data_IF_790520347252
#
_entry.id   IF_790520347252
#
_cell.length_a   1.000
_cell.length_b   1.000
_cell.length_c   1.000
_cell.angle_alpha   90.00
_cell.angle_beta   90.00
_cell.angle_gamma   90.00
#
_symmetry.space_group_name_H-M   'P 1'
#
loop_
_entity.id
_entity.type
_entity.pdbx_description
1 polymer ?
#
# COMPACT_ATOMS: atom_id res chain seq x y z
N UNK A 1 26.18 -11.48 -2.10
CA UNK A 1 26.75 -10.33 -2.33
C UNK A 1 27.95 -11.00 -1.85
N UNK A 2 29.05 -11.53 -2.46
CA UNK A 2 30.15 -11.92 -2.11
C UNK A 2 31.24 -11.39 -2.67
N UNK A 3 32.19 -11.09 -1.69
CA UNK A 3 32.99 -9.63 -2.13
C UNK A 3 34.00 -9.59 -3.45
N UNK A 4 33.93 -11.50 -3.41
CA UNK A 4 35.04 -11.63 -4.91
C UNK A 4 34.27 -11.25 -6.64
N UNK A 5 32.79 -11.14 -6.11
CA UNK A 5 32.33 -11.03 -7.38
C UNK A 5 32.00 -9.27 -7.71
N UNK A 6 32.65 -8.66 -9.07
CA UNK A 6 32.50 -7.50 -9.01
C UNK A 6 31.28 -6.74 -9.19
N UNK A 7 30.38 -7.46 -9.83
CA UNK A 7 28.88 -7.22 -9.92
C UNK A 7 28.30 -6.70 -8.42
N UNK A 8 28.83 -7.26 -7.17
CA UNK A 8 28.09 -6.95 -6.13
C UNK A 8 28.14 -5.13 -5.39
N UNK A 9 28.91 -4.35 -5.83
CA UNK A 9 28.63 -3.30 -5.68
C UNK A 9 27.44 -2.51 -6.81
N UNK A 10 27.09 -2.80 -8.26
CA UNK A 10 26.65 -2.59 -8.53
C UNK A 10 24.98 -2.76 -8.39
N UNK A 11 25.15 -4.04 -7.57
CA UNK A 11 23.31 -4.40 -7.55
C UNK A 11 23.39 -4.14 -5.98
N UNK A 12 24.25 -3.75 -4.93
CA UNK A 12 23.65 -2.73 -3.84
C UNK A 12 23.36 -1.37 -4.25
N UNK A 13 24.08 -0.82 -5.04
CA UNK A 13 23.75 0.69 -5.61
C UNK A 13 22.43 0.32 -6.34
N UNK A 14 22.35 -0.34 -7.40
CA UNK A 14 20.77 -0.70 -8.09
C UNK A 14 19.92 -0.88 -7.31
N UNK A 15 19.72 -1.94 -5.78
CA UNK A 15 18.89 -1.36 -4.97
C UNK A 15 18.38 0.20 -4.61
N UNK A 16 19.41 0.76 -4.22
CA UNK A 16 19.10 2.27 -4.33
C UNK A 16 18.22 3.43 -4.76
N UNK A 17 19.12 3.26 -6.25
CA UNK A 17 18.28 3.62 -7.97
C UNK A 17 17.12 3.51 -8.21
N UNK A 18 16.93 1.80 -8.09
CA UNK A 18 15.72 1.36 -8.29
C UNK A 18 14.52 1.51 -7.59
N UNK A 19 15.11 0.19 -6.29
CA UNK A 19 13.49 -0.08 -5.27
C UNK A 19 13.62 0.98 -4.72
N UNK A 20 14.70 2.21 -4.15
CA UNK A 20 14.44 3.12 -3.07
C UNK A 20 14.10 4.57 -4.31
N UNK A 21 14.37 4.98 -4.63
CA UNK A 21 14.26 5.98 -5.88
C UNK A 21 13.01 6.17 -6.74
N UNK A 22 13.37 5.37 -7.56
CA UNK A 22 12.38 4.59 -8.53
C UNK A 22 11.13 4.59 -7.93
N UNK A 23 11.06 3.64 -6.52
CA UNK A 23 9.67 3.03 -6.16
C UNK A 23 9.27 4.88 -5.47
N UNK A 24 9.68 5.39 -4.92
CA UNK A 24 9.46 6.70 -4.18
C UNK A 24 8.97 7.44 -5.34
N UNK A 25 9.18 7.93 -6.57
CA UNK A 25 9.04 8.46 -7.82
C UNK A 25 7.67 8.37 -8.64
N UNK A 26 7.09 6.85 -8.49
CA UNK A 26 6.56 6.01 -8.86
C UNK A 26 5.00 6.08 -8.13
N UNK A 27 5.81 6.02 -6.57
CA UNK A 27 4.56 6.58 -5.46
C UNK A 27 3.75 7.55 -5.40
N UNK A 28 4.95 8.84 -5.75
CA UNK A 28 4.64 10.15 -5.77
C UNK A 28 3.71 10.44 -6.71
N UNK A 29 4.07 10.16 -8.16
CA UNK A 29 3.04 10.29 -9.60
C UNK A 29 1.96 9.39 -9.35
N UNK A 30 1.57 8.84 -8.71
CA UNK A 30 0.44 8.20 -8.58
C UNK A 30 -0.41 8.73 -7.27
N UNK A 31 0.06 9.25 -6.23
CA UNK A 31 -0.18 10.03 -5.34
C UNK A 31 -1.03 11.24 -5.59
N UNK A 32 -0.02 11.91 -6.26
CA UNK A 32 -0.25 13.27 -6.83
C UNK A 32 -1.70 13.06 -8.59
N UNK A 33 -1.21 12.41 -9.31
CA UNK A 33 -2.22 11.77 -10.20
C UNK A 33 -3.69 12.17 -9.63
N UNK A 34 -3.46 11.17 -8.75
CA UNK A 34 -4.99 10.75 -8.30
C UNK A 34 -5.53 11.88 -7.13
N UNK A 35 -5.20 12.77 -6.63
CA UNK A 35 -5.60 13.88 -5.99
C UNK A 35 -5.89 14.92 -7.06
N UNK A 36 -4.89 14.99 -7.78
CA UNK A 36 -5.22 16.15 -8.92
C UNK A 36 -6.72 15.44 -10.16
N UNK A 37 -6.52 14.22 -10.28
CA UNK A 37 -7.78 13.55 -11.06
C UNK A 37 -8.78 13.78 -10.18
N UNK A 38 -8.97 13.58 -8.23
CA UNK A 38 -10.11 13.80 -8.01
C UNK A 38 -10.76 14.93 -7.71
N UNK A 39 -9.57 16.08 -7.63
CA UNK A 39 -9.42 17.81 -7.62
C UNK A 39 -10.88 18.17 -9.21
N UNK A 40 -9.92 18.10 -9.96
CA UNK A 40 -10.44 18.12 -11.51
C UNK A 40 -11.67 17.34 -11.78
N UNK A 41 -12.05 16.09 -10.92
CA UNK A 41 -13.56 15.96 -11.03
C UNK A 41 -14.85 16.42 -10.35
N UNK A 42 -13.92 17.29 -8.86
CA UNK A 42 -14.80 17.90 -8.38
C UNK A 42 -15.07 19.49 -8.92
N UNK A 43 -13.95 19.79 -9.50
CA UNK A 43 -14.21 20.98 -10.09
C UNK A 43 -14.76 21.19 -11.12
N UNK A 44 -15.57 20.13 -12.18
CA UNK A 44 -15.98 20.02 -12.97
C UNK A 44 -17.60 19.62 -12.40
N UNK A 45 -17.80 18.39 -11.05
CA UNK A 45 -19.08 18.27 -10.43
C UNK A 45 -20.15 19.22 -10.05
N UNK A 46 -19.11 20.17 -9.48
CA UNK A 46 -19.83 21.05 -8.55
C UNK A 46 -19.21 22.49 -8.69
N UNK A 47 -19.26 22.47 -10.17
CA UNK A 47 -19.07 23.80 -10.81
C UNK A 47 -19.66 25.12 -10.53
N UNK A 48 -19.64 26.01 -10.62
CA UNK A 48 -21.11 27.53 -9.48
C UNK A 48 -21.40 27.21 -8.66
N UNK A 49 -21.07 26.18 -7.78
CA UNK A 49 -22.09 26.19 -6.59
C UNK A 49 -21.09 26.69 -5.55
N UNK A 50 -21.58 26.70 -4.15
CA UNK A 50 -20.78 27.27 -3.15
C UNK A 50 -19.93 26.35 -2.41
N UNK A 51 -19.62 25.18 -2.77
CA UNK A 51 -19.17 23.80 -1.96
C UNK A 51 -18.09 23.20 -3.06
N UNK A 52 -17.96 23.76 -4.34
CA UNK A 52 -16.62 23.81 -5.23
C UNK A 52 -15.41 23.53 -4.43
N UNK A 53 -15.02 24.50 -3.32
CA UNK A 53 -13.65 24.52 -2.71
C UNK A 53 -13.73 23.71 -1.75
N UNK A 54 -14.97 23.56 -1.35
CA UNK A 54 -14.42 22.66 -0.15
C UNK A 54 -14.50 20.72 -0.83
N UNK A 55 -15.01 20.62 -1.44
CA UNK A 55 -15.14 19.72 -2.59
C UNK A 55 -13.53 19.36 -3.43
N UNK A 56 -12.71 20.44 -3.38
CA UNK A 56 -11.92 20.31 -4.08
C UNK A 56 -10.66 19.92 -2.97
N UNK A 57 -10.98 20.75 -2.03
CA UNK A 57 -10.03 20.50 -0.78
C UNK A 57 -9.89 19.05 -0.03
N UNK A 58 -11.30 18.36 -0.04
CA UNK A 58 -11.52 17.20 0.62
C UNK A 58 -10.82 16.15 0.25
N UNK A 59 -9.99 15.93 -1.00
CA UNK A 59 -9.05 14.52 -1.07
C UNK A 59 -7.57 15.31 -0.44
N UNK A 60 -7.01 16.26 -0.78
CA UNK A 60 -6.06 17.22 0.25
C UNK A 60 -6.29 16.72 1.62
N UNK A 61 -7.38 17.65 2.18
CA UNK A 61 -7.62 17.52 3.59
C UNK A 61 -7.31 15.68 4.14
N UNK A 62 -8.14 14.31 3.28
CA UNK A 62 -7.99 13.07 3.39
C UNK A 62 -6.28 12.75 3.82
N UNK A 63 -5.79 12.98 2.13
CA UNK A 63 -3.82 13.07 2.25
C UNK A 63 -3.06 14.05 3.35
N UNK A 64 -3.88 14.98 3.94
CA UNK A 64 -2.83 15.30 5.38
C UNK A 64 -3.43 14.96 6.33
N UNK A 65 -4.39 14.55 6.80
CA UNK A 65 -4.87 13.70 7.84
C UNK A 65 -4.54 12.02 8.06
N UNK A 66 -4.02 11.36 7.13
CA UNK A 66 -3.70 10.27 6.45
C UNK A 66 -1.98 10.27 6.81
N UNK A 67 -1.19 11.34 6.77
CA UNK A 67 0.03 11.64 6.86
C UNK A 67 0.16 11.51 8.49
N UNK A 68 -0.99 12.56 9.35
CA UNK A 68 -0.82 12.38 10.50
C UNK A 68 -1.00 10.68 11.13
N UNK A 69 -1.66 9.96 10.68
CA UNK A 69 -2.02 8.49 11.21
C UNK A 69 -0.79 7.87 10.80
N UNK A 70 -0.51 7.71 9.62
CA UNK A 70 0.87 7.41 9.21
C UNK A 70 2.04 7.62 10.21
N UNK A 71 2.76 8.64 10.92
CA UNK A 71 3.74 9.18 11.76
C UNK A 71 2.90 8.32 12.83
N UNK A 72 1.98 8.53 13.20
CA UNK A 72 1.40 8.07 14.63
C UNK A 72 1.51 6.25 14.56
N UNK A 73 1.25 5.81 13.52
CA UNK A 73 1.63 4.38 13.37
C UNK A 73 2.54 3.53 13.55
N UNK A 74 3.72 4.46 12.83
CA UNK A 74 5.28 4.18 12.80
C UNK A 74 5.30 3.79 14.26
N UNK A 75 4.88 4.69 15.32
CA UNK A 75 4.96 4.16 16.64
C UNK A 75 4.74 3.00 17.33
N UNK A 76 3.28 1.98 16.50
CA UNK A 76 3.28 0.92 17.01
C UNK A 76 3.59 -0.12 16.09
N UNK A 77 4.99 0.29 15.14
CA UNK A 77 5.53 -0.80 14.72
C UNK A 77 6.90 -1.36 15.33
N UNK A 78 6.26 -2.42 16.61
CA UNK A 78 6.92 -2.89 17.37
C UNK A 78 6.83 -4.40 17.60
N UNK A 79 8.41 -4.82 17.93
CA UNK A 79 8.59 -6.65 17.78
C UNK A 79 7.34 -6.94 18.99
N UNK A 80 6.57 -8.15 18.75
CA UNK A 80 5.90 -8.07 19.95
C UNK A 80 7.12 -10.40 20.72
N UNK A 81 6.00 -10.64 21.18
CA UNK A 81 6.89 -12.21 22.08
C UNK A 81 6.96 -13.07 21.24
N UNK A 82 6.33 -12.95 19.81
CA UNK A 82 6.42 -13.77 18.94
C UNK A 82 7.72 -13.25 17.54
N UNK A 83 8.09 -11.89 18.29
CA UNK A 83 9.24 -11.94 17.48
C UNK A 83 9.03 -11.88 15.85
N UNK A 84 7.74 -11.95 15.67
CA UNK A 84 7.45 -11.56 13.61
C UNK A 84 7.63 -10.47 13.22
N UNK A 85 8.60 -10.34 12.41
CA UNK A 85 8.78 -8.42 11.25
C UNK A 85 7.33 -8.23 10.79
N UNK A 86 6.89 -8.80 10.13
CA UNK A 86 5.63 -9.07 8.97
C UNK A 86 4.23 -8.79 10.09
N UNK A 87 4.53 -9.43 11.13
CA UNK A 87 3.62 -8.89 12.51
C UNK A 87 3.86 -7.70 13.01
N UNK A 88 5.09 -7.17 13.35
CA UNK A 88 4.92 -5.55 13.65
C UNK A 88 4.13 -5.04 12.71
N UNK A 89 5.12 -4.68 11.45
CA UNK A 89 4.65 -4.14 10.53
C UNK A 89 3.21 -3.74 9.75
N UNK A 90 2.32 -5.07 10.12
CA UNK A 90 0.81 -5.68 10.50
C UNK A 90 0.07 -4.41 11.14
N UNK A 91 0.88 -4.38 12.20
CA UNK A 91 0.68 -3.84 13.80
C UNK A 91 0.16 -2.15 13.40
N UNK A 92 1.40 -1.78 12.94
CA UNK A 92 1.81 -0.29 12.17
C UNK A 92 0.53 -0.05 11.24
N UNK A 93 0.47 -1.24 10.29
CA UNK A 93 -0.49 -0.43 8.97
C UNK A 93 -1.80 -0.95 9.51
N UNK A 94 -2.29 -1.64 10.43
CA UNK A 94 -3.78 -1.63 11.14
C UNK A 94 -3.81 -0.23 12.17
N UNK A 95 -3.05 0.21 12.88
CA UNK A 95 -3.07 1.69 13.68
C UNK A 95 -3.42 2.36 12.78
N UNK A 96 -2.26 2.58 11.45
CA UNK A 96 -2.81 4.18 10.41
C UNK A 96 -4.13 3.57 9.98
N UNK A 97 -4.14 2.35 9.60
CA UNK A 97 -5.70 2.52 8.99
C UNK A 97 -6.76 2.73 10.02
N UNK A 98 -6.98 1.94 10.81
CA UNK A 98 -7.75 1.97 11.96
C UNK A 98 -8.01 3.94 12.19
N UNK A 99 -6.49 4.17 12.82
CA UNK A 99 -7.12 5.99 13.17
C UNK A 99 -7.10 6.67 12.28
N UNK A 100 -7.03 6.24 10.57
CA UNK A 100 -7.69 7.05 9.49
C UNK A 100 -8.93 7.10 9.21
N UNK A 101 -9.56 5.73 9.55
CA UNK A 101 -11.25 5.82 9.33
C UNK A 101 -11.64 6.48 10.54
N UNK A 102 -11.05 6.79 11.53
CA UNK A 102 -11.66 7.34 13.10
C UNK A 102 -11.56 8.53 12.56
N UNK A 103 -10.72 9.52 12.00
CA UNK A 103 -10.15 10.79 12.06
C UNK A 103 -11.16 11.34 10.39
N UNK A 104 -11.30 10.19 9.65
CA UNK A 104 -12.04 10.44 8.45
C UNK A 104 -13.56 11.11 8.76
N UNK A 105 -14.45 10.60 9.83
CA UNK A 105 -15.41 10.66 10.39
C UNK A 105 -16.14 12.73 10.71
N UNK A 106 -14.60 13.36 11.85
CA UNK A 106 -14.94 14.02 11.37
C UNK A 106 -14.48 15.08 10.86
N UNK A 107 -13.40 14.54 9.91
CA UNK A 107 -12.99 15.55 8.76
C UNK A 107 -14.38 15.48 7.60
N UNK A 108 -15.24 14.29 7.21
CA UNK A 108 -16.22 14.75 6.29
C UNK A 108 -17.17 15.34 7.11
N UNK A 109 -17.54 15.50 8.29
CA UNK A 109 -18.60 16.06 9.33
C UNK A 109 -17.92 17.89 8.73
N UNK A 110 -16.77 17.79 9.11
CA UNK A 110 -16.11 19.58 9.29
C UNK A 110 -16.37 19.95 7.60
N UNK A 111 -16.01 19.29 6.98
CA UNK A 111 -15.94 19.91 5.50
C UNK A 111 -17.19 19.82 4.78
N UNK A 112 -17.38 18.59 4.65
CA UNK A 112 -18.81 18.24 3.39
C UNK A 112 -20.21 18.11 4.44
N UNK A 113 -20.21 18.37 5.89
CA UNK A 113 -21.18 18.24 6.94
C UNK A 113 -22.41 16.87 6.02
N UNK A 114 -22.15 16.04 7.23
CA UNK A 114 -22.61 14.01 7.28
C UNK A 114 -23.95 14.32 6.42
N UNK A 115 -24.70 15.25 6.85
CA UNK A 115 -26.21 15.08 6.29
C UNK A 115 -26.96 16.10 5.25
N UNK A 116 -25.56 16.42 4.78
CA UNK A 116 -25.45 17.09 3.38
C UNK A 116 -26.08 16.83 2.25
N UNK A 117 -26.90 16.82 2.09
CA UNK A 117 -27.53 16.29 0.37
C UNK A 117 -26.52 17.00 -0.54
N UNK A 118 -26.07 15.66 -1.58
CA UNK A 118 -25.42 16.72 -3.04
C UNK A 118 -26.14 16.22 -3.87
N UNK A 119 -26.25 16.65 -5.16
CA UNK A 119 -26.97 15.85 -6.42
C UNK A 119 -25.82 16.19 -7.29
N UNK A 120 -25.31 15.05 -8.12
CA UNK A 120 -24.40 15.71 -9.18
C UNK A 120 -25.42 14.96 -10.31
N UNK A 121 -26.04 15.53 -11.27
CA UNK A 121 -26.75 14.99 -12.30
C UNK A 121 -27.82 13.87 -11.98
N UNK A 122 -28.49 12.83 -12.21
CA UNK A 122 -29.31 11.66 -11.63
C UNK A 122 -28.73 11.42 -10.25
N UNK A 123 -27.93 11.62 -9.49
CA UNK A 123 -26.92 10.66 -8.04
C UNK A 123 -27.16 11.64 -6.80
N UNK A 124 -28.10 11.32 -6.21
CA UNK A 124 -28.29 12.11 -5.07
C UNK A 124 -27.26 11.36 -3.94
N UNK A 125 -26.11 11.85 -3.30
CA UNK A 125 -25.47 11.54 -2.53
C UNK A 125 -25.11 12.38 -0.92
N UNK A 126 -24.82 11.96 0.01
CA UNK A 126 -24.62 12.57 1.09
C UNK A 126 -23.09 12.62 1.96
N UNK A 127 -22.51 13.12 2.81
CA UNK A 127 -21.73 13.26 3.24
C UNK A 127 -21.36 11.95 3.92
N UNK A 128 -22.05 11.36 4.71
CA UNK A 128 -22.06 9.95 4.74
C UNK A 128 -21.68 8.80 4.10
N UNK A 129 -22.53 9.00 1.96
CA UNK A 129 -21.93 8.50 1.20
C UNK A 129 -20.53 8.47 1.25
N UNK A 130 -19.89 9.48 1.25
CA UNK A 130 -18.39 9.90 1.35
C UNK A 130 -17.68 9.35 2.15
N UNK A 131 -17.94 9.12 3.48
CA UNK A 131 -17.21 8.55 4.45
C UNK A 131 -17.15 7.31 4.18
N UNK A 132 -18.37 6.49 3.81
CA UNK A 132 -18.71 5.15 3.29
C UNK A 132 -17.59 4.77 2.20
N UNK A 133 -17.32 5.37 0.78
CA UNK A 133 -16.83 5.01 0.36
C UNK A 133 -14.87 5.81 0.09
N UNK A 134 -14.99 6.47 1.04
CA UNK A 134 -13.56 6.31 1.95
C UNK A 134 -13.37 5.36 2.62
N UNK A 135 -14.14 4.39 3.62
CA UNK A 135 -14.00 3.63 4.63
C UNK A 135 -13.76 2.32 3.71
N UNK A 136 -14.78 2.10 2.06
CA UNK A 136 -14.09 1.11 1.10
C UNK A 136 -12.96 1.43 0.33
N UNK A 137 -12.67 2.05 0.54
CA UNK A 137 -11.03 2.55 0.02
C UNK A 137 -9.76 1.86 0.71
N UNK A 138 -10.16 2.34 2.74
CA UNK A 138 -9.38 1.76 3.23
C UNK A 138 -8.93 0.04 3.63
N UNK A 139 -10.32 -0.49 3.18
CA UNK A 139 -10.89 -1.72 3.00
C UNK A 139 -10.16 -2.44 2.15
N UNK A 140 -9.85 -2.00 0.71
CA UNK A 140 -9.85 -2.14 -0.20
C UNK A 140 -8.02 -2.51 0.27
N UNK A 141 -7.55 -1.71 0.13
CA UNK A 141 -5.88 -1.36 0.89
C UNK A 141 -5.59 -2.74 1.58
N UNK A 142 -6.42 -3.01 2.71
CA UNK A 142 -6.16 -3.51 3.61
C UNK A 142 -6.58 -5.39 3.22
N UNK A 143 -6.96 -5.21 2.29
CA UNK A 143 -7.39 -6.86 1.88
C UNK A 143 -6.73 -6.81 0.58
N UNK A 144 -5.98 -5.78 -0.48
CA UNK A 144 -4.71 -6.29 -1.37
C UNK A 144 -3.74 -5.98 -0.36
N UNK A 145 -3.36 -5.60 0.75
CA UNK A 145 -2.03 -6.02 1.12
C UNK A 145 -1.66 -7.67 2.29
N UNK A 146 -3.12 -7.91 2.44
CA UNK A 146 -3.33 -9.22 2.88
C UNK A 146 -3.20 -10.70 1.76
N UNK A 147 -3.65 -10.12 0.51
CA UNK A 147 -3.58 -10.89 -0.61
C UNK A 147 -2.22 -11.02 -1.15
N UNK A 148 -1.56 -9.81 -0.76
CA UNK A 148 -0.28 -9.89 -1.56
C UNK A 148 -0.03 -10.38 -0.59
N UNK A 149 0.58 -10.31 0.76
CA UNK A 149 1.32 -10.95 1.86
C UNK A 149 1.00 -12.72 1.45
N UNK A 150 -0.63 -12.99 1.24
CA UNK A 150 -0.25 -14.76 1.58
C UNK A 150 0.30 -15.42 -0.12
N UNK A 151 0.31 -14.55 -1.62
CA UNK A 151 0.93 -15.20 -2.43
C UNK A 151 2.92 -14.61 -2.84
N UNK A 152 3.24 -14.01 -1.80
CA UNK A 152 4.77 -13.42 -1.67
C UNK A 152 5.40 -14.13 -0.64
N UNK A 153 4.64 -14.02 0.97
CA UNK A 153 5.21 -14.83 1.62
C UNK A 153 5.88 -16.26 2.11
N UNK A 154 6.57 -16.23 2.45
CA UNK A 154 8.02 -17.63 2.51
C UNK A 154 6.63 -18.77 3.55
N UNK A 155 5.79 -18.05 4.28
CA UNK A 155 5.31 -19.62 4.57
C UNK A 155 3.95 -19.89 4.47
N UNK A 156 3.44 -19.51 3.26
CA UNK A 156 2.61 -19.98 2.26
C UNK A 156 2.19 -20.59 1.21
N UNK A 157 1.29 -21.47 0.78
CA UNK A 157 1.21 -22.16 -0.27
C UNK A 157 2.03 -22.01 -1.52
N UNK A 158 1.68 -20.87 -1.96
CA UNK A 158 2.13 -19.99 -3.25
C UNK A 158 3.97 -19.90 -3.64
N UNK A 159 4.43 -19.61 -2.43
CA UNK A 159 5.52 -19.22 -2.07
C UNK A 159 6.57 -20.76 -2.00
N UNK A 160 5.80 -21.74 -1.11
CA UNK A 160 6.41 -23.08 -1.33
C UNK A 160 6.13 -23.85 -1.93
N UNK A 161 4.78 -23.67 -3.03
CA UNK A 161 4.87 -24.40 -3.88
C UNK A 161 6.18 -23.93 -5.05
N UNK A 162 6.59 -23.02 -5.34
CA UNK A 162 7.62 -22.16 -6.50
C UNK A 162 8.69 -23.24 -5.88
N UNK A 163 9.16 -22.88 -4.02
CA UNK A 163 10.15 -23.56 -3.95
C UNK A 163 10.34 -24.96 -3.88
N UNK A 164 9.37 -26.12 -3.81
CA UNK A 164 9.21 -26.92 -3.84
C UNK A 164 9.60 -27.49 -5.47
N UNK A 165 9.08 -26.92 -6.55
CA UNK A 165 8.79 -26.91 -8.19
C UNK A 165 10.51 -26.97 -8.33
N UNK A 166 11.74 -26.20 -7.59
CA UNK A 166 13.45 -26.44 -8.01
C UNK A 166 13.66 -27.37 -7.89
N UNK A 167 13.09 -29.07 -6.75
CA UNK A 167 14.11 -29.82 -6.47
C UNK A 167 13.62 -30.58 -8.13
N UNK A 168 12.76 -30.10 -9.05
CA UNK A 168 12.63 -30.98 -10.06
C UNK A 168 13.60 -30.28 -11.52
N UNK A 169 14.03 -28.95 -11.07
CA UNK A 169 14.85 -28.40 -11.99
C UNK A 169 14.40 -26.63 -12.19
N UNK A 170 15.57 -25.90 -12.99
CA UNK A 170 14.78 -25.04 -13.22
C UNK A 170 13.30 -24.19 -13.87
N UNK A 171 12.92 -25.27 -14.96
CA UNK A 171 12.05 -24.65 -15.62
C UNK A 171 11.06 -25.32 -15.27
N UNK A 172 11.21 -26.12 -14.19
CA UNK A 172 9.64 -26.42 -13.57
C UNK A 172 9.34 -25.47 -12.34
N UNK A 173 10.71 -24.72 -11.84
CA UNK A 173 10.64 -23.41 -10.78
C UNK A 173 9.72 -22.23 -11.38
N UNK A 174 10.21 -21.98 -13.22
CA UNK A 174 9.84 -20.69 -13.48
C UNK A 174 8.06 -20.88 -14.30
N UNK A 175 7.78 -22.21 -14.61
CA UNK A 175 6.67 -22.51 -14.92
C UNK A 175 5.31 -22.69 -13.72
N UNK A 176 5.87 -23.16 -12.60
CA UNK A 176 5.32 -22.76 -11.08
C UNK A 176 5.48 -21.44 -10.59
N UNK A 177 6.25 -20.60 -10.85
CA UNK A 177 6.08 -19.11 -10.38
C UNK A 177 4.94 -18.48 -11.48
N UNK A 178 5.16 -19.18 -13.17
CA UNK A 178 4.50 -18.24 -13.59
C UNK A 178 3.07 -18.38 -13.43
N UNK A 179 2.37 -19.63 -13.17
CA UNK A 179 1.54 -20.18 -12.79
C UNK A 179 0.72 -19.53 -11.71
N UNK A 180 1.67 -19.49 -10.62
CA UNK A 180 1.39 -18.59 -9.40
C UNK A 180 1.21 -16.68 -9.53
N UNK A 181 1.57 -16.27 -10.43
CA UNK A 181 1.71 -15.06 -10.93
C UNK A 181 0.51 -14.72 -11.94
N UNK A 182 -0.23 -16.05 -12.87
CA UNK A 182 -1.47 -15.54 -12.97
C UNK A 182 -2.54 -15.62 -12.40
N UNK A 183 -2.19 -16.41 -10.85
CA UNK A 183 -3.03 -17.04 -10.44
C UNK A 183 -3.62 -15.59 -9.08
N UNK A 184 -2.58 -15.02 -8.67
CA UNK A 184 -2.40 -13.81 -7.84
C UNK A 184 -2.97 -12.71 -8.29
N UNK A 185 -3.79 -12.44 -9.70
CA UNK A 185 -4.30 -11.30 -9.96
C UNK A 185 -5.62 -10.96 -9.88
N UNK A 186 -6.34 -12.46 -9.25
CA UNK A 186 -7.76 -12.98 -9.92
C UNK A 186 -7.77 -11.79 -8.31
N UNK A 187 -7.36 -12.64 -7.12
CA UNK A 187 -8.18 -11.62 -6.04
C UNK A 187 -8.20 -10.15 -5.67
N UNK A 188 -6.76 -9.75 -5.93
CA UNK A 188 -7.18 -8.42 -5.97
C UNK A 188 -7.89 -7.60 -7.09
N UNK A 189 -8.16 -8.33 -8.13
CA UNK A 189 -9.28 -7.53 -9.46
C UNK A 189 -10.58 -7.86 -8.61
N UNK A 190 -10.53 -8.93 -8.06
CA UNK A 190 -12.18 -9.30 -7.28
C UNK A 190 -12.72 -8.15 -6.38
N UNK A 191 -11.20 -7.58 -5.79
CA UNK A 191 -11.61 -6.72 -4.40
C UNK A 191 -11.80 -5.67 -5.24
N UNK A 192 -10.86 -4.96 -6.11
CA UNK A 192 -10.99 -3.59 -6.90
C UNK A 192 -12.04 -3.30 -7.43
N UNK A 193 -12.58 -4.97 -7.91
CA UNK A 193 -14.26 -4.67 -9.00
C UNK A 193 -15.19 -4.48 -7.58
N UNK A 194 -15.14 -4.97 -6.28
CA UNK A 194 -16.31 -4.90 -5.35
C UNK A 194 -16.16 -3.49 -4.53
N UNK A 195 -14.35 -3.26 -4.67
CA UNK A 195 -14.40 -1.73 -4.23
C UNK A 195 -15.24 -0.50 -4.87
N UNK A 196 -15.23 -0.40 -6.08
CA UNK A 196 -15.65 -0.01 -7.58
C UNK A 196 -17.10 0.00 -7.95
N UNK A 197 -17.76 -1.12 -7.81
CA UNK A 197 -19.63 -1.45 -7.38
C UNK A 197 -19.97 -0.68 -6.46
N UNK A 198 -19.32 -0.93 -5.02
CA UNK A 198 -20.06 -0.09 -3.77
C UNK A 198 -19.74 1.06 -3.78
N UNK A 199 -18.25 1.87 -4.53
CA UNK A 199 -18.35 3.07 -4.02
C UNK A 199 -19.19 4.18 -5.21
N UNK A 200 -19.41 3.30 -6.25
CA UNK A 200 -20.22 3.98 -7.70
C UNK A 200 -21.86 3.78 -6.73
N UNK A 201 -22.16 2.60 -6.04
CA UNK A 201 -23.69 2.78 -5.84
C UNK A 201 -24.22 3.65 -4.59
N UNK A 202 -22.87 4.17 -3.64
CA UNK A 202 -23.47 4.69 -2.82
C UNK A 202 -22.90 6.56 -2.95
N UNK A 203 -21.46 6.65 -3.84
CA UNK A 203 -21.79 8.23 -4.61
C UNK A 203 -21.20 8.36 -6.21
N UNK A 204 -21.73 7.69 -6.80
CA UNK A 204 -21.01 7.76 -8.47
C UNK A 204 -19.45 7.83 -8.36
N UNK A 205 -19.68 8.45 -9.84
CA UNK A 205 -18.26 8.59 -10.24
C UNK A 205 -17.07 9.29 -9.16
N UNK A 206 -17.55 10.19 -8.41
CA UNK A 206 -17.14 11.38 -7.04
C UNK A 206 -16.66 9.70 -6.40
N UNK A 207 -17.88 8.76 -6.17
CA UNK A 207 -17.43 7.92 -4.66
C UNK A 207 -16.40 7.00 -4.92
N UNK A 208 -16.13 6.79 -6.20
CA UNK A 208 -14.70 6.09 -6.52
C UNK A 208 -13.63 6.99 -6.27
N UNK A 209 -13.77 8.20 -6.72
CA UNK A 209 -12.44 9.18 -7.12
C UNK A 209 -11.94 9.18 -5.60
N UNK A 210 -13.37 9.46 -4.49
CA UNK A 210 -13.06 9.50 -3.05
C UNK A 210 -12.24 8.13 -2.41
N UNK A 211 -12.55 6.90 -2.82
CA UNK A 211 -12.54 5.70 -2.18
C UNK A 211 -11.24 5.37 -2.80
N UNK A 212 -10.77 5.49 -4.13
CA UNK A 212 -9.09 5.56 -4.72
C UNK A 212 -8.16 6.95 -3.67
N UNK A 213 -9.07 7.84 -3.50
CA UNK A 213 -7.73 8.87 -2.90
C UNK A 213 -8.06 8.42 -1.32
N UNK A 214 -8.56 7.52 -0.89
CA UNK A 214 -8.43 7.07 0.78
C UNK A 214 -7.47 5.91 0.64
N UNK A 215 -7.55 5.17 -0.54
CA UNK A 215 -7.27 3.49 -0.87
C UNK A 215 -4.99 4.35 -0.76
N UNK A 216 -4.83 5.23 -1.52
CA UNK A 216 -3.67 5.95 -1.42
C UNK A 216 -3.14 7.06 -0.19
N UNK A 217 -4.15 7.41 0.25
CA UNK A 217 -3.62 8.28 1.20
C UNK A 217 -3.10 7.92 2.51
N UNK A 218 -2.80 6.19 2.88
CA UNK A 218 -1.92 5.44 3.38
C UNK A 218 -1.00 5.47 2.90
N UNK A 219 -0.10 6.18 1.64
CA UNK A 219 0.86 5.96 1.17
C UNK A 219 2.12 6.27 2.03
N UNK A 220 2.10 7.25 3.09
CA UNK A 220 3.23 7.74 3.77
C UNK A 220 3.94 6.09 4.67
N UNK A 221 2.87 5.84 5.07
CA UNK A 221 3.48 4.36 5.65
C UNK A 221 3.64 3.18 4.37
N UNK A 222 2.92 3.19 3.59
CA UNK A 222 3.15 2.38 2.36
C UNK A 222 4.78 2.18 2.17
N UNK A 223 5.03 3.58 1.84
CA UNK A 223 6.63 3.73 1.53
C UNK A 223 7.64 3.31 2.46
N UNK A 224 6.97 3.45 3.68
CA UNK A 224 7.91 3.53 4.77
C UNK A 224 8.38 1.99 4.69
N UNK A 225 7.00 0.86 4.79
CA UNK A 225 7.41 -0.53 4.69
C UNK A 225 8.07 -1.02 3.46
N UNK A 226 7.65 -0.20 2.28
CA UNK A 226 8.31 -0.55 0.79
C UNK A 226 9.96 -0.17 1.15
N UNK A 227 10.36 0.86 1.63
CA UNK A 227 11.79 1.18 1.89
C UNK A 227 12.35 0.51 2.48
N UNK A 228 11.49 -0.22 3.51
CA UNK A 228 12.06 -1.15 4.23
C UNK A 228 13.14 -2.56 3.67
N UNK A 229 12.71 -2.42 3.00
CA UNK A 229 12.94 -3.93 2.00
C UNK A 229 15.10 -3.92 1.78
N UNK A 230 14.56 -2.57 0.50
CA UNK A 230 15.87 -2.15 0.17
C UNK A 230 16.97 -1.84 0.99
N UNK A 231 16.51 -1.20 2.15
CA UNK A 231 17.89 -1.17 3.27
C UNK A 231 17.90 -2.21 4.23
N UNK A 232 17.46 -3.45 4.07
CA UNK A 232 17.65 -4.75 5.10
C UNK A 232 18.28 -5.43 3.90
N UNK A 233 18.21 -5.27 2.50
CA UNK A 233 19.08 -5.83 1.59
C UNK A 233 20.60 -5.90 1.32
N UNK A 234 21.10 -4.02 1.20
CA UNK A 234 21.75 -3.67 1.58
C UNK A 234 22.49 -3.58 3.04
N UNK A 235 21.94 -4.08 3.38
CA UNK A 235 22.46 -4.12 5.30
C UNK A 235 23.20 -5.74 5.19
N UNK A 236 22.36 -6.74 4.58
CA UNK A 236 22.89 -8.07 4.35
C UNK A 236 24.17 -7.79 3.34
N UNK A 237 23.97 -7.61 1.98
CA UNK A 237 25.00 -7.35 1.32
C UNK A 237 26.38 -6.49 2.03
N UNK A 238 26.11 -5.33 2.98
CA UNK A 238 27.38 -4.95 3.59
C UNK A 238 27.64 -5.69 4.30
N UNK A 239 27.21 -6.68 5.02
CA UNK A 239 27.52 -7.60 6.50
C UNK A 239 28.80 -8.59 5.55
N UNK A 240 27.57 -9.37 4.60
CA UNK A 240 28.76 -10.09 3.83
C UNK A 240 30.35 -9.67 3.13
N UNK A 241 29.94 -8.27 2.46
CA UNK A 241 31.22 -7.58 2.08
C UNK A 241 31.95 -7.39 3.10
N UNK A 242 31.76 -7.31 4.04
CA UNK A 242 32.71 -6.70 5.50
C UNK A 242 32.89 -8.28 6.00
N UNK A 243 33.06 -9.19 5.50
CA UNK A 243 33.06 -10.65 6.58
C UNK A 243 32.35 -10.39 8.14
N UNK A 244 31.06 -10.02 7.94
CA UNK A 244 30.96 -10.30 9.26
C UNK A 244 30.23 -11.68 9.66
N UNK A 245 30.06 -11.93 11.33
CA UNK A 245 29.42 -12.92 11.64
C UNK A 245 28.43 -14.09 11.06
N UNK A 246 28.48 -14.82 10.42
CA UNK A 246 27.21 -15.59 9.96
C UNK A 246 25.96 -15.21 10.56
N UNK A 247 25.88 -15.06 12.07
CA UNK A 247 24.49 -14.76 13.14
C UNK A 247 23.64 -13.48 12.50
N UNK A 248 24.75 -12.43 12.01
CA UNK A 248 24.27 -11.46 11.61
C UNK A 248 23.71 -11.47 9.82
N UNK A 249 24.21 -12.24 8.72
CA UNK A 249 23.63 -12.44 7.73
C UNK A 249 22.05 -13.34 8.20
N UNK A 250 21.90 -14.27 8.74
CA UNK A 250 20.98 -14.69 8.88
C UNK A 250 19.80 -13.84 9.59
N UNK A 251 19.74 -12.64 10.22
CA UNK A 251 19.09 -11.74 10.91
C UNK A 251 19.15 -10.91 9.92
N UNK A 252 20.06 -10.70 8.90
CA UNK A 252 19.53 -10.10 7.75
C UNK A 252 19.11 -10.15 6.50
N UNK A 253 19.10 -11.33 6.77
CA UNK A 253 17.93 -12.59 5.40
C UNK A 253 16.57 -12.77 6.18
N UNK A 254 16.60 -12.53 7.18
CA UNK A 254 14.96 -12.63 7.73
C UNK A 254 14.26 -11.70 7.37
N UNK A 255 15.32 -10.37 7.51
CA UNK A 255 14.67 -8.64 7.38
C UNK A 255 14.16 -8.61 5.78
N UNK A 256 15.34 -9.14 5.16
CA UNK A 256 15.00 -9.20 3.66
C UNK A 256 13.77 -9.98 3.25
N UNK A 257 14.19 -10.72 3.79
CA UNK A 257 12.74 -11.90 3.26
C UNK A 257 11.55 -11.37 3.45
N UNK A 258 11.17 -10.57 5.01
CA UNK A 258 10.02 -9.46 4.33
C UNK A 258 9.81 -8.47 3.93
N UNK A 259 11.10 -8.15 3.89
CA UNK A 259 11.24 -6.89 2.45
C UNK A 259 10.97 -7.13 1.22
N UNK A 260 10.98 -8.39 1.05
CA UNK A 260 11.06 -9.45 -0.29
C UNK A 260 9.15 -8.89 -0.46
N UNK A 261 8.68 -9.22 0.66
CA UNK A 261 7.01 -9.24 0.78
C UNK A 261 6.29 -7.61 0.65
N UNK A 262 7.06 -7.06 1.42
CA UNK A 262 6.67 -5.74 1.55
C UNK A 262 6.49 -4.94 0.10
N UNK A 263 7.65 -4.99 -0.60
CA UNK A 263 8.10 -4.77 -1.78
C UNK A 263 6.90 -4.67 -3.07
N UNK A 264 6.10 -5.96 -2.79
CA UNK A 264 5.01 -6.78 -3.45
C UNK A 264 3.84 -5.77 -2.80
N UNK A 265 4.14 -5.69 -1.57
CA UNK A 265 2.31 -4.99 -0.85
C UNK A 265 2.37 -3.62 -1.68
#
# INVERSE_FOLDING_TARGET
>A
DDPRNPATIADNVGDNVGDCAGMAADLFETYVVTVVATMVLASIYFAGGDRVMDMMLYPLAIGAMCVITSIIGTYFVRLGKSQSIMGALYKGLIATGVLSLILLWPLTAGLVGMDTAMKVGEVSFTGKSLFLCGAVGLLVTALIVVITEYYTGTNHRPVQSIAKASVTGHGTNVIQGLAVSLESTALPALVIMGGIVIAYQLAGLFGIAIAVTTMLALAGLIVALDAFGPVTDNAGGIAEMSGMPANIRKTTDALDAVGNTTKAV
#
